data_IF_697221462689
#
_entry.id   IF_697221462689
#
_cell.length_a   1.000
_cell.length_b   1.000
_cell.length_c   1.000
_cell.angle_alpha   90.00
_cell.angle_beta   90.00
_cell.angle_gamma   90.00
#
_symmetry.space_group_name_H-M   'P 1'
#
loop_
_entity.id
_entity.type
_entity.pdbx_description
1 polymer ?
#
# COMPACT_ATOMS: atom_id res chain seq x y z
N UNK A 1 7.30 0.50 3.76
CA UNK A 1 7.84 2.02 4.62
C UNK A 1 7.32 1.89 5.93
N UNK A 2 7.82 2.89 7.12
CA UNK A 2 7.48 3.17 8.24
C UNK A 2 6.44 3.74 8.05
N UNK A 3 5.61 4.20 8.25
CA UNK A 3 4.21 5.87 8.61
C UNK A 3 5.37 7.13 8.10
N UNK A 4 6.01 7.48 8.88
CA UNK A 4 6.83 8.72 8.32
C UNK A 4 7.09 8.77 6.26
N UNK A 5 7.91 7.86 6.38
CA UNK A 5 7.84 7.37 5.08
C UNK A 5 6.74 7.32 4.24
N UNK A 6 6.08 6.30 4.45
CA UNK A 6 4.80 6.69 3.80
C UNK A 6 4.04 7.42 3.50
N UNK A 7 3.68 8.56 4.42
CA UNK A 7 2.99 9.90 4.61
C UNK A 7 3.95 10.78 3.57
N UNK A 8 5.35 10.60 3.54
CA UNK A 8 5.69 11.57 2.66
C UNK A 8 5.97 10.74 1.50
N UNK A 9 6.11 9.75 1.25
CA UNK A 9 6.14 9.09 -0.03
C UNK A 9 4.60 9.81 -0.91
N UNK A 10 4.03 9.51 0.06
CA UNK A 10 1.90 9.81 -0.44
C UNK A 10 2.25 11.41 -0.67
N UNK A 11 2.47 12.26 -0.13
CA UNK A 11 2.94 13.63 -0.32
C UNK A 11 3.52 13.84 -1.88
N UNK A 12 4.73 13.46 -2.02
CA UNK A 12 5.43 13.41 -2.97
C UNK A 12 4.72 13.34 -4.59
N UNK A 13 3.70 11.61 -4.23
CA UNK A 13 3.43 11.32 -5.22
C UNK A 13 2.00 12.20 -5.50
N UNK A 14 0.90 12.71 -4.63
CA UNK A 14 0.11 13.86 -5.11
C UNK A 14 0.45 15.25 -5.37
N UNK A 15 1.93 15.14 -4.76
CA UNK A 15 2.22 16.73 -5.46
C UNK A 15 2.99 16.70 -6.78
N UNK A 16 3.42 15.47 -6.83
CA UNK A 16 3.92 15.42 -8.81
C UNK A 16 3.00 14.80 -9.64
N UNK A 17 1.69 13.94 -9.30
CA UNK A 17 0.60 13.93 -10.43
C UNK A 17 -0.04 15.23 -10.92
N UNK A 18 -0.04 15.06 -12.25
CA UNK A 18 -0.60 16.51 -12.96
C UNK A 18 -2.25 15.84 -12.38
N UNK A 19 -3.11 16.87 -13.16
CA UNK A 19 -4.73 16.55 -13.07
C UNK A 19 -4.76 15.76 -14.43
N UNK A 20 -5.65 14.83 -14.39
CA UNK A 20 -5.55 13.68 -15.29
C UNK A 20 -4.66 12.52 -15.26
N UNK A 21 -3.33 12.62 -14.58
CA UNK A 21 -2.62 11.96 -14.39
C UNK A 21 -2.71 10.60 -13.39
N UNK A 22 -2.26 9.42 -13.67
CA UNK A 22 -2.33 8.50 -13.21
C UNK A 22 -0.96 7.79 -12.06
N UNK A 23 -1.59 7.19 -10.98
CA UNK A 23 -0.43 6.61 -10.08
C UNK A 23 -0.66 5.21 -10.19
N UNK A 24 0.44 4.22 -10.45
CA UNK A 24 0.32 3.07 -10.39
C UNK A 24 0.80 2.75 -8.90
N UNK A 25 0.58 1.95 -8.02
CA UNK A 25 1.06 1.08 -6.94
C UNK A 25 1.24 -0.25 -7.28
N UNK A 26 2.23 -0.97 -7.02
CA UNK A 26 2.20 -2.91 -7.52
C UNK A 26 3.43 -3.07 -6.15
N UNK A 27 2.40 -3.30 -4.70
CA UNK A 27 3.29 -3.48 -3.58
C UNK A 27 2.54 -4.87 -3.04
N UNK A 28 3.46 -5.56 -1.79
CA UNK A 28 2.26 -5.95 -1.49
C UNK A 28 1.58 -5.42 0.05
N UNK A 29 0.25 -5.95 0.01
CA UNK A 29 -0.84 -5.11 0.75
C UNK A 29 -1.25 -6.12 1.75
N UNK A 30 -1.97 -5.77 2.80
CA UNK A 30 -2.61 -6.38 3.96
C UNK A 30 -3.72 -6.97 3.38
N UNK A 31 -4.38 -8.12 3.49
CA UNK A 31 -5.75 -8.49 2.96
C UNK A 31 -6.80 -8.11 3.51
N UNK A 32 -6.82 -7.69 4.76
CA UNK A 32 -8.06 -8.00 5.54
C UNK A 32 -8.11 -6.73 6.75
N UNK A 33 -6.20 -6.59 6.97
CA UNK A 33 -6.10 -5.54 8.27
C UNK A 33 -4.55 -5.35 7.29
N UNK A 34 -4.08 -3.85 8.42
CA UNK A 34 -2.68 -3.75 8.65
C UNK A 34 -2.27 -4.42 8.98
N UNK A 35 -1.55 -5.17 8.62
CA UNK A 35 -0.52 -5.99 9.24
C UNK A 35 0.86 -5.99 9.29
N UNK A 36 2.15 -5.83 10.38
CA UNK A 36 2.67 -5.31 10.87
C UNK A 36 4.02 -6.63 10.84
N UNK A 37 4.88 -7.07 10.56
CA UNK A 37 5.80 -8.15 10.26
C UNK A 37 6.40 -8.19 12.26
N UNK A 38 6.72 -7.14 13.14
CA UNK A 38 7.03 -7.11 14.34
C UNK A 38 6.07 -7.68 15.20
N UNK A 39 4.89 -8.04 14.75
CA UNK A 39 3.44 -9.11 15.68
C UNK A 39 3.89 -10.67 15.60
N UNK A 40 4.73 -10.99 14.81
CA UNK A 40 4.46 -12.58 14.12
C UNK A 40 5.38 -13.46 13.85
N UNK A 41 7.06 -13.22 14.60
CA UNK A 41 7.72 -13.87 14.92
C UNK A 41 9.40 -13.94 13.54
N UNK A 42 10.10 -13.42 14.54
CA UNK A 42 11.56 -14.08 14.29
C UNK A 42 12.48 -12.56 14.43
N UNK A 43 13.53 -13.67 15.71
CA UNK A 43 14.55 -12.62 15.89
C UNK A 43 15.81 -12.65 15.02
N UNK A 44 15.54 -13.17 13.61
CA UNK A 44 16.07 -12.26 12.46
C UNK A 44 15.45 -10.96 11.70
N UNK A 45 14.08 -10.70 12.09
CA UNK A 45 13.38 -9.43 11.64
C UNK A 45 13.18 -8.46 12.94
N UNK A 46 13.86 -8.78 14.09
CA UNK A 46 14.19 -7.60 15.02
C UNK A 46 15.15 -6.94 14.46
N UNK A 47 16.47 -7.01 13.90
CA UNK A 47 17.12 -5.99 13.45
C UNK A 47 16.89 -5.68 12.34
N UNK A 48 15.83 -4.84 12.30
CA UNK A 48 15.96 -3.68 11.39
C UNK A 48 14.41 -3.65 10.33
N UNK A 49 13.39 -4.53 9.97
CA UNK A 49 12.88 -4.63 9.15
C UNK A 49 11.54 -4.32 9.40
N UNK A 50 11.46 -2.84 9.64
CA UNK A 50 9.97 -2.21 10.11
C UNK A 50 9.18 -2.30 8.73
N UNK A 51 8.71 -3.37 8.61
CA UNK A 51 7.69 -3.68 7.08
C UNK A 51 5.86 -3.64 7.57
N UNK A 52 5.74 -2.53 7.13
CA UNK A 52 4.14 -2.42 7.30
C UNK A 52 3.50 -2.35 5.79
N UNK A 53 2.04 -3.47 5.89
CA UNK A 53 1.68 -3.61 5.06
C UNK A 53 0.04 -3.22 5.13
N UNK A 54 -0.25 -1.89 4.33
CA UNK A 54 -1.19 -1.44 4.10
C UNK A 54 -2.21 -2.15 3.93
N UNK A 55 -3.67 -2.18 3.78
CA UNK A 55 -4.99 -2.95 2.91
C UNK A 55 -4.74 -1.64 2.16
N UNK A 56 -5.39 -1.68 0.91
CA UNK A 56 -5.56 -0.93 0.10
C UNK A 56 -6.79 0.09 0.23
N UNK A 57 -8.08 0.27 1.14
CA UNK A 57 -8.80 1.04 1.61
C UNK A 57 -7.67 1.97 1.89
N UNK A 58 -6.47 1.75 3.10
CA UNK A 58 -5.38 2.98 3.38
C UNK A 58 -5.19 3.90 2.34
N UNK A 59 -4.23 3.19 1.82
CA UNK A 59 -3.76 3.39 0.30
C UNK A 59 -5.72 4.34 -0.32
N UNK A 60 -5.86 4.28 -0.79
CA UNK A 60 -6.93 5.24 -1.19
C UNK A 60 -7.66 6.25 0.16
N UNK A 61 -7.57 5.70 1.14
CA UNK A 61 -7.85 6.85 2.01
C UNK A 61 -6.88 8.22 1.81
N UNK A 62 -5.48 8.00 1.71
CA UNK A 62 -4.74 8.62 2.24
C UNK A 62 -4.68 9.01 0.64
N UNK A 63 -4.38 8.87 -0.36
CA UNK A 63 -4.41 9.14 -1.39
C UNK A 63 -5.54 10.41 -1.47
N UNK A 64 -6.89 10.49 -0.62
CA UNK A 64 -8.02 11.63 -0.73
C UNK A 64 -8.92 11.51 -1.71
N UNK A 65 -9.39 12.06 -1.69
CA UNK A 65 -11.13 12.90 -2.72
C UNK A 65 -10.32 12.68 -3.92
N UNK A 66 -9.19 14.04 -4.27
CA UNK A 66 -8.35 14.15 -5.49
C UNK A 66 -8.03 13.04 -6.10
N UNK A 67 -8.00 11.93 -5.88
CA UNK A 67 -7.79 10.58 -6.70
C UNK A 67 -8.61 9.65 -7.13
N UNK A 68 -9.22 9.40 -8.01
CA UNK A 68 -10.13 8.37 -7.75
C UNK A 68 -9.44 6.66 -8.04
N UNK A 69 -10.08 5.60 -7.68
CA UNK A 69 -9.35 4.28 -7.70
C UNK A 69 -10.12 3.56 -9.03
N UNK A 70 -9.21 4.01 -10.13
CA UNK A 70 -9.83 3.71 -11.71
C UNK A 70 -10.21 2.02 -11.15
N UNK A 71 -8.72 1.27 -10.85
CA UNK A 71 -8.68 -0.56 -10.94
C UNK A 71 -7.91 -0.84 -9.59
N UNK A 72 -8.33 -1.81 -8.83
CA UNK A 72 -7.39 -2.63 -7.96
C UNK A 72 -7.63 -4.26 -8.50
N UNK A 73 -7.00 -4.90 -8.46
CA UNK A 73 -6.38 -6.33 -8.68
C UNK A 73 -5.30 -6.53 -8.34
N UNK A 74 -6.19 -7.93 -7.47
CA UNK A 74 -5.16 -8.78 -6.72
C UNK A 74 -4.41 -9.75 -7.74
N UNK A 75 -2.92 -9.39 -7.60
CA UNK A 75 -1.96 -10.23 -8.90
C UNK A 75 -1.10 -11.02 -8.25
N UNK A 76 -1.04 -11.39 -7.09
CA UNK A 76 -1.03 -12.64 -6.24
C UNK A 76 -2.12 -12.76 -4.72
N UNK A 77 -2.88 -14.13 -5.25
CA UNK A 77 -3.42 -14.02 -3.81
C UNK A 77 -2.32 -14.80 -2.65
N UNK A 78 -3.24 -14.25 -1.64
CA UNK A 78 -2.70 -14.70 -0.52
C UNK A 78 -2.35 -16.74 -0.58
N UNK A 79 -1.23 -16.95 0.13
CA UNK A 79 -0.90 -18.38 0.43
C UNK A 79 -1.64 -19.16 1.07
N UNK A 80 -1.69 -20.34 1.72
CA UNK A 80 -1.70 -21.10 2.89
C UNK A 80 -0.46 -20.54 3.95
N UNK A 81 0.47 -20.35 3.63
CA UNK A 81 1.78 -19.93 4.33
C UNK A 81 1.92 -18.63 4.84
N UNK A 82 1.39 -17.87 3.48
CA UNK A 82 1.43 -16.34 3.97
C UNK A 82 -0.32 -15.72 3.58
N UNK A 83 -1.03 -16.01 4.55
CA UNK A 83 -2.78 -15.76 4.63
C UNK A 83 -2.83 -13.97 4.40
N UNK A 84 -1.95 -13.32 5.55
CA UNK A 84 -2.39 -12.29 5.50
C UNK A 84 -1.89 -11.07 4.66
N UNK A 85 -1.02 -11.62 3.93
CA UNK A 85 -0.90 -10.29 2.39
C UNK A 85 -0.90 -10.71 1.32
N UNK A 86 -0.86 -9.92 0.35
CA UNK A 86 -1.31 -10.49 -0.92
C UNK A 86 -0.79 -9.72 -2.11
N UNK A 87 -0.04 -9.16 -3.17
CA UNK A 87 0.14 -8.66 -4.15
C UNK A 87 -1.39 -8.36 -4.86
N UNK A 88 -1.39 -6.44 -4.90
CA UNK A 88 -2.29 -6.01 -5.51
C UNK A 88 -1.45 -4.88 -6.54
N UNK A 89 -2.19 -4.42 -7.75
CA UNK A 89 -1.96 -3.35 -9.07
C UNK A 89 -3.40 -2.08 -8.30
N UNK A 90 -2.77 -1.74 -7.45
CA UNK A 90 -3.81 -0.26 -7.09
C UNK A 90 -3.55 0.67 -8.92
N UNK A 91 -4.56 1.85 -9.12
CA UNK A 91 -4.41 2.49 -10.51
C UNK A 91 -5.62 3.32 -9.69
N UNK A 92 -5.03 4.74 -9.56
CA UNK A 92 -5.52 5.58 -9.03
C UNK A 92 -5.42 6.97 -10.43
N UNK A 93 -6.56 7.57 -10.42
CA UNK A 93 -6.64 8.72 -11.39
C UNK A 93 -6.38 10.25 -10.83
N UNK A 94 -6.00 11.36 -10.97
CA UNK A 94 -5.78 12.36 -10.25
C UNK A 94 -6.90 13.07 -11.40
N UNK A 95 -8.06 13.78 -10.13
CA UNK A 95 -9.34 14.27 -10.74
C UNK A 95 -9.03 15.81 -11.34
N UNK A 96 -9.29 16.30 -12.49
CA UNK A 96 -9.36 17.63 -13.28
C UNK A 96 -9.21 18.73 -12.58
#
# INVERSE_FOLDING_TARGET
LDERQFLAAMRLIKDATRPGGHVLFRETFGVHRRFELHGFHSAVLDTGYHAVYRTYEQVAQEMGSAFELIRCETTLAPSPDKPETCQQLLVFRRAD
#
